data_IF_938841902125
#
_entry.id   IF_938841902125
#
_cell.length_a   1.000
_cell.length_b   1.000
_cell.length_c   1.000
_cell.angle_alpha   90.00
_cell.angle_beta   90.00
_cell.angle_gamma   90.00
#
_symmetry.space_group_name_H-M   'P 1'
#
loop_
_entity.id
_entity.type
_entity.pdbx_description
1 polymer ?
#
# COMPACT_ATOMS: atom_id res chain seq x y z
N UNK A 1 15.45 25.83 26.70
CA UNK A 1 15.00 25.46 25.41
C UNK A 1 15.54 24.19 24.67
N UNK A 2 14.74 23.20 25.70
CA UNK A 2 13.67 22.52 25.32
C UNK A 2 13.85 21.31 23.89
N UNK A 3 14.48 20.59 24.16
CA UNK A 3 14.89 19.11 23.52
C UNK A 3 13.17 18.16 23.14
N UNK A 4 12.24 18.49 23.46
CA UNK A 4 11.49 18.33 23.72
C UNK A 4 10.35 18.46 22.28
N UNK A 5 10.60 19.41 21.94
CA UNK A 5 9.97 20.26 20.31
C UNK A 5 10.35 19.73 19.32
N UNK A 6 11.18 19.00 19.20
CA UNK A 6 11.68 18.26 18.24
C UNK A 6 11.92 16.60 17.87
N UNK A 7 11.59 16.03 19.08
CA UNK A 7 11.03 14.72 18.86
C UNK A 7 9.37 14.70 18.77
N UNK A 8 8.96 15.84 18.70
CA UNK A 8 7.14 16.18 18.39
C UNK A 8 7.05 16.33 16.65
N UNK A 9 7.95 17.04 16.78
CA UNK A 9 8.07 17.46 15.18
C UNK A 9 8.18 16.29 13.89
N UNK A 10 8.94 14.99 14.36
CA UNK A 10 9.51 13.79 13.66
C UNK A 10 8.19 12.97 13.57
N UNK A 11 7.51 12.84 14.05
CA UNK A 11 6.34 11.79 14.38
C UNK A 11 4.89 12.22 13.99
N UNK A 12 4.64 13.71 13.62
CA UNK A 12 3.86 14.46 13.28
C UNK A 12 3.61 14.50 11.35
N UNK A 13 4.71 14.99 11.50
CA UNK A 13 4.96 14.91 9.87
C UNK A 13 4.79 13.11 8.63
N UNK A 14 5.36 12.31 9.60
CA UNK A 14 4.62 11.44 8.67
C UNK A 14 3.51 10.99 8.96
N UNK A 15 2.61 10.97 10.09
CA UNK A 15 1.33 10.60 10.42
C UNK A 15 0.15 11.92 9.79
N UNK A 16 0.85 12.92 8.95
CA UNK A 16 0.17 14.17 8.32
C UNK A 16 -0.30 13.27 6.97
N UNK A 17 1.68 12.92 6.58
CA UNK A 17 1.54 12.31 5.06
C UNK A 17 0.67 10.83 5.09
N UNK A 18 0.35 10.05 5.99
CA UNK A 18 -0.30 8.84 6.38
C UNK A 18 -1.60 9.63 6.05
N UNK A 19 -2.26 10.48 7.09
CA UNK A 19 -3.42 10.69 6.48
C UNK A 19 -3.85 11.51 5.40
N UNK A 20 -2.98 12.51 5.21
CA UNK A 20 -3.28 12.95 3.38
C UNK A 20 -3.47 11.57 2.54
N UNK A 21 -2.22 10.66 2.16
CA UNK A 21 -2.46 9.39 1.30
C UNK A 21 -4.00 8.79 1.50
N UNK A 22 -4.40 8.47 3.24
CA UNK A 22 -5.46 8.39 3.44
C UNK A 22 -6.66 8.87 2.92
N UNK A 23 -6.32 10.32 3.08
CA UNK A 23 -7.74 11.08 2.49
C UNK A 23 -8.03 10.91 0.85
N UNK A 24 -6.49 11.21 0.40
CA UNK A 24 -6.46 11.35 -1.20
C UNK A 24 -7.05 9.84 -1.82
N UNK A 25 -6.52 8.69 -1.11
CA UNK A 25 -7.15 6.99 -1.56
C UNK A 25 -8.74 7.00 -1.34
N UNK A 26 -9.28 8.11 -0.32
CA UNK A 26 -10.27 7.82 -0.02
C UNK A 26 -11.30 8.72 -1.01
N UNK A 27 -10.90 9.83 -1.75
CA UNK A 27 -11.12 10.65 -2.10
C UNK A 27 -11.06 9.81 -3.81
N UNK A 28 -10.35 9.29 -3.77
CA UNK A 28 -10.15 8.54 -5.80
C UNK A 28 -11.53 7.59 -5.52
N UNK A 29 -11.08 6.83 -4.35
CA UNK A 29 -12.20 5.23 -4.39
C UNK A 29 -13.34 5.47 -4.31
N UNK A 30 -13.62 6.66 -3.32
CA UNK A 30 -15.19 6.63 -2.86
C UNK A 30 -16.17 7.68 -3.41
N UNK A 31 -14.87 8.77 -4.08
CA UNK A 31 -15.80 9.92 -4.67
C UNK A 31 -15.14 9.92 -6.50
N UNK A 32 -14.23 9.88 -6.65
CA UNK A 32 -13.92 9.97 -8.17
C UNK A 32 -14.22 8.84 -9.01
N UNK A 33 -13.80 8.01 -8.32
CA UNK A 33 -13.85 6.63 -9.52
C UNK A 33 -15.17 6.27 -9.85
N UNK A 34 -16.50 6.34 -8.18
CA UNK A 34 -17.71 5.80 -8.68
C UNK A 34 -18.47 6.98 -9.35
N UNK A 35 -17.73 8.62 -9.12
CA UNK A 35 -18.48 9.15 -10.06
C UNK A 35 -18.12 9.40 -11.52
N UNK A 36 -17.13 9.19 -12.05
CA UNK A 36 -16.80 8.52 -12.88
C UNK A 36 -17.19 7.67 -13.83
N UNK A 37 -17.53 6.66 -13.17
CA UNK A 37 -18.28 5.12 -13.54
C UNK A 37 -20.08 5.57 -14.01
N UNK A 38 -20.37 6.64 -12.85
CA UNK A 38 -21.51 6.72 -13.13
C UNK A 38 -22.07 7.97 -13.88
N UNK A 39 -20.85 8.50 -14.30
CA UNK A 39 -20.73 9.49 -15.37
C UNK A 39 -20.56 8.84 -17.18
N UNK A 40 -20.60 7.48 -17.27
CA UNK A 40 -20.53 7.23 -18.62
C UNK A 40 -18.99 7.04 -18.70
N UNK A 41 -17.67 7.75 -18.19
CA UNK A 41 -16.94 8.18 -18.29
C UNK A 41 -15.80 7.09 -17.63
N UNK A 42 -15.60 5.51 -18.62
CA UNK A 42 -14.18 4.82 -18.25
C UNK A 42 -13.24 5.00 -18.04
N UNK A 43 -12.91 5.57 -19.25
CA UNK A 43 -11.51 5.97 -19.54
C UNK A 43 -10.97 7.32 -17.94
N UNK A 44 -11.63 8.30 -17.94
CA UNK A 44 -11.44 8.85 -16.48
C UNK A 44 -11.49 8.10 -15.63
N UNK A 45 -12.36 6.73 -15.34
CA UNK A 45 -12.52 5.90 -14.08
C UNK A 45 -10.88 5.08 -14.08
N UNK A 46 -10.54 4.84 -15.29
CA UNK A 46 -9.44 3.87 -15.12
C UNK A 46 -8.54 5.06 -14.86
N UNK A 47 -8.18 6.42 -15.79
CA UNK A 47 -6.98 6.68 -15.00
C UNK A 47 -6.95 7.36 -13.19
N UNK A 48 -8.43 7.62 -12.73
CA UNK A 48 -8.61 7.47 -11.42
C UNK A 48 -7.87 6.21 -10.12
N UNK A 49 -8.72 5.37 -10.72
CA UNK A 49 -8.27 3.79 -10.18
C UNK A 49 -6.68 3.39 -10.37
N UNK A 50 -5.78 3.99 -11.48
CA UNK A 50 -4.40 3.96 -11.33
C UNK A 50 -3.74 5.17 -10.62
N UNK A 51 -4.21 6.57 -10.63
CA UNK A 51 -4.08 7.07 -10.02
C UNK A 51 -3.70 6.75 -8.13
N UNK A 52 -5.09 6.21 -8.02
CA UNK A 52 -5.53 5.60 -6.72
C UNK A 52 -4.32 4.78 -5.84
N UNK A 53 -3.32 4.16 -6.84
CA UNK A 53 -2.73 3.24 -5.99
C UNK A 53 -1.64 3.16 -5.61
N UNK A 54 -1.01 4.26 -5.75
CA UNK A 54 -0.38 5.21 -5.29
C UNK A 54 -0.23 5.35 -3.99
N UNK A 55 -1.74 6.30 -3.53
CA UNK A 55 -1.41 6.50 -1.88
C UNK A 55 -2.06 5.44 -1.39
N UNK A 56 -2.88 4.69 -2.30
CA UNK A 56 -3.20 2.93 -1.55
C UNK A 56 -2.06 2.25 -0.95
N UNK A 57 -1.42 1.92 -1.36
CA UNK A 57 0.05 1.19 -1.17
C UNK A 57 1.17 2.23 -0.19
N UNK A 58 0.96 3.54 -0.36
CA UNK A 58 1.94 4.38 0.68
C UNK A 58 0.78 4.11 2.32
N UNK A 59 -0.21 4.25 1.99
CA UNK A 59 -1.13 3.91 3.62
C UNK A 59 -0.89 2.91 3.88
N UNK A 60 -0.41 1.63 3.18
CA UNK A 60 -0.54 0.22 3.61
C UNK A 60 0.71 -0.03 4.29
N UNK A 61 2.35 0.81 3.49
CA UNK A 61 3.01 0.81 4.11
C UNK A 61 3.30 1.80 5.01
N UNK A 62 2.79 2.25 5.20
CA UNK A 62 2.84 3.28 6.86
C UNK A 62 2.36 2.34 7.65
N UNK A 63 0.97 1.98 7.55
CA UNK A 63 0.65 0.81 8.87
C UNK A 63 1.80 -0.09 8.84
N UNK A 64 2.19 -1.07 8.32
CA UNK A 64 3.01 -2.00 8.58
C UNK A 64 4.57 -1.39 9.09
N UNK A 65 4.85 0.11 8.59
CA UNK A 65 6.06 0.81 9.36
C UNK A 65 5.37 1.02 10.84
N UNK A 66 4.39 1.39 11.02
CA UNK A 66 4.14 1.95 12.18
C UNK A 66 3.30 0.90 13.48
N UNK A 67 2.89 -0.13 12.79
CA UNK A 67 1.97 -1.16 13.85
C UNK A 67 3.16 -2.31 14.25
N UNK A 68 4.29 -2.54 13.62
CA UNK A 68 4.95 -4.15 13.68
C UNK A 68 6.25 -3.27 14.74
N UNK A 69 5.72 -4.16 15.40
CA UNK A 69 7.19 -4.33 16.86
C UNK A 69 7.94 -5.40 16.16
N UNK A 70 9.37 -4.78 16.69
CA UNK A 70 10.68 -4.99 16.13
C UNK A 70 10.95 -6.64 16.98
N UNK A 71 10.30 -7.34 17.70
CA UNK A 71 11.31 -8.03 18.42
C UNK A 71 10.96 -9.68 17.87
N UNK A 72 10.81 -9.46 16.48
CA UNK A 72 11.31 -11.08 15.32
C UNK A 72 11.60 -10.47 14.40
N UNK A 73 12.69 -11.36 13.28
CA UNK A 73 13.16 -10.54 12.41
C UNK A 73 12.10 -10.92 11.53
N UNK A 74 11.64 -9.58 10.66
CA UNK A 74 10.62 -9.45 9.88
C UNK A 74 10.57 -11.00 8.85
N UNK A 75 9.29 -11.85 9.19
CA UNK A 75 9.11 -12.69 7.89
C UNK A 75 8.71 -11.78 6.56
N UNK A 76 9.82 -12.13 5.55
CA UNK A 76 9.52 -11.81 4.38
C UNK A 76 8.30 -11.56 2.94
N UNK A 77 7.90 -13.32 3.98
CA UNK A 77 7.08 -13.78 3.56
C UNK A 77 5.27 -13.11 3.01
N UNK A 78 5.06 -12.16 3.86
CA UNK A 78 3.99 -11.08 3.64
C UNK A 78 4.28 -10.06 2.42
N UNK A 79 5.27 -9.99 2.26
CA UNK A 79 5.84 -9.11 1.03
C UNK A 79 5.74 -10.09 -0.36
N UNK A 80 6.18 -10.93 -0.33
CA UNK A 80 6.37 -12.15 -1.21
C UNK A 80 5.27 -12.72 -1.46
N UNK A 81 4.44 -12.85 -0.72
CA UNK A 81 2.99 -13.66 -0.79
C UNK A 81 2.21 -12.41 -1.51
N UNK A 82 2.13 -11.26 -0.73
CA UNK A 82 1.76 -10.15 -1.53
C UNK A 82 1.94 -9.62 -3.30
N UNK A 83 3.43 -9.71 -3.38
CA UNK A 83 4.25 -9.99 -5.01
C UNK A 83 3.15 -10.54 -5.77
N UNK A 84 3.19 -12.22 -4.96
CA UNK A 84 3.10 -13.25 -6.07
C UNK A 84 1.20 -12.95 -6.07
N UNK A 85 0.48 -12.65 -5.05
CA UNK A 85 -1.24 -12.48 -5.49
C UNK A 85 -1.57 -11.37 -6.20
N UNK A 86 -0.27 -10.12 -6.31
CA UNK A 86 -0.77 -9.32 -7.34
C UNK A 86 -0.02 -9.53 -8.28
N UNK A 87 0.92 -10.18 -9.28
CA UNK A 87 1.48 -11.12 -10.42
C UNK A 87 0.38 -11.65 -10.70
N UNK A 88 -0.12 -12.97 -10.37
CA UNK A 88 -1.05 -14.21 -10.45
C UNK A 88 -2.32 -13.19 -10.69
N UNK A 89 -2.84 -12.37 -9.95
CA UNK A 89 -4.00 -11.42 -10.61
C UNK A 89 -4.08 -10.61 -11.41
N UNK A 90 -2.96 -10.61 -12.37
CA UNK A 90 -2.95 -9.78 -13.04
C UNK A 90 -2.41 -9.92 -14.42
N UNK A 91 -1.70 -11.60 -13.98
CA UNK A 91 -1.52 -12.62 -14.88
C UNK A 91 -2.72 -13.38 -15.75
N UNK A 92 -3.52 -13.36 -14.99
CA UNK A 92 -4.57 -13.81 -14.83
C UNK A 92 -5.43 -12.74 -16.28
N UNK A 93 -5.64 -11.80 -15.18
CA UNK A 93 -6.83 -10.70 -15.70
C UNK A 93 -6.23 -10.41 -17.36
N UNK A 94 -4.30 -10.14 -17.71
CA UNK A 94 -3.95 -9.72 -19.02
C UNK A 94 -4.73 -10.93 -19.63
N UNK A 95 -4.67 -12.50 -19.25
CA UNK A 95 -5.00 -13.62 -19.62
C UNK A 95 -6.27 -13.35 -20.44
N UNK A 96 -7.12 -13.21 -19.72
CA UNK A 96 -8.79 -13.05 -19.73
C UNK A 96 -8.87 -12.19 -20.89
N UNK A 97 -8.42 -10.93 -20.87
CA UNK A 97 -8.12 -9.96 -22.05
C UNK A 97 -7.96 -10.70 -23.22
N UNK A 98 -6.86 -11.06 -23.50
CA UNK A 98 -5.74 -12.39 -24.47
C UNK A 98 -6.98 -13.00 -24.82
N UNK A 99 -7.81 -13.54 -24.20
CA UNK A 99 -8.88 -15.14 -24.77
C UNK A 99 -10.20 -14.10 -25.43
N UNK A 100 -10.03 -12.86 -25.24
CA UNK A 100 -11.43 -12.11 -25.30
C UNK A 100 -12.30 -11.83 -24.25
N UNK A 101 -12.28 -12.53 -23.28
CA UNK A 101 -13.06 -12.55 -22.12
C UNK A 101 -13.53 -11.03 -21.90
N UNK A 102 -14.21 -10.05 -22.43
CA UNK A 102 -14.49 -8.84 -21.94
C UNK A 102 -15.07 -9.13 -20.47
N UNK A 103 -14.72 -7.67 -19.79
CA UNK A 103 -15.70 -7.46 -18.59
C UNK A 103 -16.75 -7.64 -18.63
N UNK A 104 -17.74 -7.26 -19.57
CA UNK A 104 -19.16 -7.30 -20.14
C UNK A 104 -19.23 -8.76 -19.93
N UNK A 105 -18.71 -9.64 -20.46
CA UNK A 105 -19.53 -11.40 -20.56
C UNK A 105 -18.91 -12.06 -19.24
N UNK A 106 -17.79 -11.75 -18.54
CA UNK A 106 -17.55 -12.67 -17.05
C UNK A 106 -16.86 -11.31 -16.26
N UNK A 107 -17.97 -10.84 -15.70
CA UNK A 107 -18.17 -10.05 -14.69
C UNK A 107 -16.80 -10.22 -13.44
N UNK A 108 -17.53 -11.31 -13.12
CA UNK A 108 -17.47 -11.96 -11.62
C UNK A 108 -15.92 -12.19 -11.83
N UNK A 109 -15.53 -12.66 -12.93
CA UNK A 109 -13.96 -13.04 -12.64
C UNK A 109 -12.99 -12.12 -12.92
N UNK A 110 -13.18 -10.31 -13.65
CA UNK A 110 -12.55 -9.48 -13.38
C UNK A 110 -12.52 -8.98 -11.97
N UNK A 111 -13.94 -9.13 -11.35
CA UNK A 111 -13.77 -8.43 -10.28
C UNK A 111 -13.01 -9.25 -9.03
N UNK A 112 -12.75 -10.30 -9.30
CA UNK A 112 -11.92 -11.59 -8.12
C UNK A 112 -10.25 -11.27 -8.93
N UNK A 113 -10.20 -10.91 -9.64
CA UNK A 113 -8.44 -10.36 -10.30
C UNK A 113 -8.42 -9.04 -9.60
N UNK A 114 -9.33 -8.28 -9.79
CA UNK A 114 -8.81 -6.89 -9.09
C UNK A 114 -8.58 -6.74 -7.75
N UNK A 115 -9.73 -7.84 -7.06
CA UNK A 115 -9.51 -7.46 -5.80
C UNK A 115 -7.92 -8.26 -4.99
N UNK A 116 -7.27 -9.75 -5.93
CA UNK A 116 -6.22 -9.92 -5.71
C UNK A 116 -5.14 -9.07 -5.98
N UNK A 117 -5.41 -8.04 -6.92
CA UNK A 117 -4.33 -7.02 -7.53
C UNK A 117 -4.13 -5.92 -5.77
N UNK A 118 -5.67 -5.72 -5.74
CA UNK A 118 -5.47 -4.40 -4.53
C UNK A 118 -5.09 -5.18 -3.09
N UNK A 119 -5.49 -7.01 -3.09
CA UNK A 119 -4.92 -7.56 -1.41
C UNK A 119 -3.27 -7.44 -1.84
N UNK A 120 -2.77 -7.73 -2.77
CA UNK A 120 -1.92 -8.20 -3.21
C UNK A 120 -0.92 -6.99 -3.03
N UNK A 121 -1.09 -6.04 -3.51
CA UNK A 121 -0.39 -4.69 -3.13
C UNK A 121 -0.80 -3.59 -1.56
N UNK A 122 -1.49 -4.63 -1.14
CA UNK A 122 -1.76 -3.71 0.10
C UNK A 122 -0.71 -4.54 1.23
N UNK A 123 -0.71 -6.07 0.96
CA UNK A 123 0.21 -6.93 1.63
C UNK A 123 1.87 -6.72 1.50
N UNK A 124 1.81 -6.24 0.24
CA UNK A 124 3.55 -5.85 -0.08
C UNK A 124 3.88 -4.55 0.18
N UNK A 125 2.80 -3.41 0.25
CA UNK A 125 3.51 -1.87 0.93
C UNK A 125 3.43 -2.36 2.29
N UNK A 126 2.65 -3.34 2.82
CA UNK A 126 2.37 -3.56 4.21
C UNK A 126 3.83 -4.38 4.95
N UNK A 127 4.28 -5.09 4.31
CA UNK A 127 5.57 -6.30 4.21
C UNK A 127 7.09 -5.11 4.24
N UNK A 128 6.87 -4.37 2.99
CA UNK A 128 8.21 -3.33 2.96
C UNK A 128 8.20 -2.37 4.35
N UNK A 129 6.72 -1.90 4.52
CA UNK A 129 6.47 -1.13 5.86
C UNK A 129 7.48 -1.66 6.85
N UNK A 130 7.04 -2.96 7.26
CA UNK A 130 7.69 -3.66 8.80
C UNK A 130 9.09 -4.05 8.18
N UNK A 131 9.63 -3.98 7.21
CA UNK A 131 11.48 -4.26 7.29
C UNK A 131 11.95 -3.15 7.30
N UNK A 132 11.43 -1.88 6.72
CA UNK A 132 12.09 -0.41 6.92
C UNK A 132 11.98 -0.10 8.68
N UNK A 133 10.98 -0.53 9.39
CA UNK A 133 10.75 -0.26 10.63
C UNK A 133 12.10 -1.16 11.73
N UNK A 134 11.97 -2.29 11.33
CA UNK A 134 13.23 -2.94 11.71
C UNK A 134 14.90 -2.56 11.32
N UNK A 135 14.79 -2.38 9.97
CA UNK A 135 16.12 -1.93 9.45
C UNK A 135 16.25 -0.70 10.71
N UNK A 136 15.85 0.75 11.05
CA UNK A 136 15.63 1.55 11.53
C UNK A 136 15.86 1.15 12.81
N UNK A 137 15.01 0.46 13.40
CA UNK A 137 15.67 -0.01 14.77
C UNK A 137 16.66 -0.63 15.42
N UNK A 138 17.35 -1.51 14.38
CA UNK A 138 18.71 -2.28 14.74
C UNK A 138 19.46 -1.53 14.48
N UNK A 139 20.24 -0.20 13.43
CA UNK A 139 20.82 0.67 13.63
C UNK A 139 20.57 1.27 14.93
N UNK A 140 19.74 1.83 15.23
CA UNK A 140 19.25 2.40 16.50
C UNK A 140 20.26 1.88 17.79
N UNK A 141 20.20 0.61 17.81
CA UNK A 141 20.77 -0.01 19.10
C UNK A 141 22.23 -0.57 18.96
N UNK A 142 22.59 -0.47 17.89
CA UNK A 142 24.42 -0.58 17.81
C UNK A 142 25.05 0.41 18.06
N UNK A 143 24.47 1.55 17.25
CA UNK A 143 24.75 3.23 17.58
C UNK A 143 24.62 3.23 19.54
N UNK A 144 23.93 2.92 20.05
CA UNK A 144 23.52 3.12 21.65
C UNK A 144 24.84 2.08 22.23
N UNK A 145 25.18 0.84 22.01
CA UNK A 145 26.20 -0.08 22.32
C UNK A 145 27.14 0.35 22.17
N UNK A 146 28.04 1.76 21.01
CA UNK A 146 29.03 1.91 20.68
C UNK A 146 29.57 3.03 21.26
N UNK A 147 28.20 3.73 22.08
CA UNK A 147 28.35 5.38 23.26
C UNK A 147 28.69 4.75 24.16
N UNK A 148 28.34 3.49 24.80
CA UNK A 148 28.00 3.34 26.24
C UNK A 148 29.82 2.45 26.34
N UNK A 149 30.67 2.47 25.47
CA UNK A 149 32.04 1.49 25.62
C UNK A 149 33.49 2.43 25.43
#
# INVERSE_FOLDING_TARGET
>A
MDSSTNAQSGTVRPALVLGGCALVAAVVYVGLVPQAVLAGDESRALLFLVLGWVPYTIVFYALGRFVSSPEQLPNMRAADFGLAVFLVSLLLSLGLDAWGFSPEQVPAAHVVQAVGIFVGLALFGWGLGRRSHAVVASGRDTASSDQNR
#
